data_IF_335726742431
#
_entry.id   IF_335726742431
#
_cell.length_a   1.000
_cell.length_b   1.000
_cell.length_c   1.000
_cell.angle_alpha   90.00
_cell.angle_beta   90.00
_cell.angle_gamma   90.00
#
_symmetry.space_group_name_H-M   'P 1'
#
loop_
_entity.id
_entity.type
_entity.pdbx_description
1 polymer ?
#
# COMPACT_ATOMS: atom_id res chain seq x y z
N UNK A 1 -4.08 -23.98 -7.90
CA UNK A 1 -3.19 -22.97 -7.24
C UNK A 1 -3.77 -22.03 -7.22
N UNK A 2 -4.71 -21.50 -5.76
CA UNK A 2 -5.38 -20.54 -5.69
C UNK A 2 -3.58 -19.22 -5.47
N UNK A 3 -3.65 -18.64 -6.27
CA UNK A 3 -2.47 -17.53 -6.31
C UNK A 3 -3.05 -16.70 -5.02
N UNK A 4 -2.07 -16.27 -3.72
CA UNK A 4 -2.08 -15.51 -2.34
C UNK A 4 -2.53 -14.33 -3.46
N UNK A 5 -4.02 -13.60 -3.35
CA UNK A 5 -4.54 -12.64 -3.53
C UNK A 5 -4.10 -11.03 -2.35
N UNK A 6 -2.48 -10.71 -2.91
CA UNK A 6 -2.16 -9.24 -2.06
C UNK A 6 -2.93 -8.51 -2.88
N UNK A 7 -3.50 -7.66 -1.64
CA UNK A 7 -4.53 -6.40 -2.29
C UNK A 7 -3.42 -5.54 -2.49
N UNK A 8 -3.62 -4.27 -3.42
CA UNK A 8 -2.93 -3.46 -4.09
C UNK A 8 -3.33 -2.05 -3.56
N UNK A 9 -3.21 -1.60 -2.23
CA UNK A 9 -3.62 0.18 -1.75
C UNK A 9 -2.98 1.04 -2.25
N UNK A 10 -3.55 2.46 -2.71
CA UNK A 10 -2.72 3.85 -2.94
C UNK A 10 -3.07 4.58 -1.88
N UNK A 11 -1.71 4.70 -1.30
CA UNK A 11 -1.84 6.07 0.27
C UNK A 11 -1.93 6.83 -0.45
N UNK A 12 -1.98 7.60 -1.41
CA UNK A 12 -2.17 8.52 -2.42
C UNK A 12 -3.78 9.09 -2.29
N UNK A 13 -4.53 8.53 -1.63
CA UNK A 13 -6.12 7.99 -1.29
C UNK A 13 -6.61 8.42 0.02
N UNK A 14 -5.59 7.86 0.45
CA UNK A 14 -5.86 8.32 2.25
C UNK A 14 -4.99 9.86 2.48
N UNK A 15 -4.64 10.12 1.38
CA UNK A 15 -3.50 11.67 2.15
C UNK A 15 -4.49 12.61 1.37
N UNK A 16 -4.82 12.37 0.20
CA UNK A 16 -5.25 13.50 -1.07
C UNK A 16 -6.85 13.24 -0.96
N UNK A 17 -7.53 12.12 -0.86
CA UNK A 17 -8.42 11.95 -0.80
C UNK A 17 -9.59 12.48 0.00
N UNK A 18 -11.30 12.20 0.13
CA UNK A 18 -12.26 13.10 0.81
C UNK A 18 -11.91 11.82 1.89
N UNK A 19 -12.74 12.00 2.86
CA UNK A 19 -13.65 11.44 4.50
C UNK A 19 -13.43 9.89 3.93
N UNK A 20 -14.59 10.00 3.03
CA UNK A 20 -14.87 8.28 2.61
C UNK A 20 -13.76 7.39 2.20
N UNK A 21 -12.83 8.08 0.76
CA UNK A 21 -11.82 7.29 0.59
C UNK A 21 -11.31 6.82 1.50
N UNK A 22 -10.94 7.59 2.26
CA UNK A 22 -9.92 7.53 3.67
C UNK A 22 -10.60 6.30 4.34
N UNK A 23 -11.60 6.54 5.21
CA UNK A 23 -12.14 5.10 5.50
C UNK A 23 -12.29 4.06 4.62
N UNK A 24 -12.57 4.17 2.99
CA UNK A 24 -12.75 3.04 2.90
C UNK A 24 -10.64 2.39 2.57
N UNK A 25 -9.95 3.34 2.20
CA UNK A 25 -8.81 2.97 2.05
C UNK A 25 -7.98 2.20 3.81
N UNK A 26 -8.96 2.73 4.92
CA UNK A 26 -8.71 1.91 6.08
C UNK A 26 -8.93 1.04 6.78
N UNK A 27 -10.39 0.79 5.79
CA UNK A 27 -10.88 -0.41 6.11
C UNK A 27 -11.22 -1.74 5.26
N UNK A 28 -10.34 -1.14 3.92
CA UNK A 28 -9.27 -2.11 3.24
C UNK A 28 -7.97 -2.76 3.55
N UNK A 29 -7.23 -1.75 4.32
CA UNK A 29 -5.79 -2.03 5.03
C UNK A 29 -6.14 -3.05 5.64
N UNK A 30 -7.15 -2.96 6.79
CA UNK A 30 -7.53 -3.60 8.15
C UNK A 30 -7.93 -5.35 7.72
N UNK A 31 -8.82 -5.39 6.96
CA UNK A 31 -9.07 -6.55 5.87
C UNK A 31 -8.00 -7.16 4.97
N UNK A 32 -7.02 -6.59 4.39
CA UNK A 32 -5.39 -7.12 3.94
C UNK A 32 -4.98 -7.73 4.81
N UNK A 33 -4.58 -7.16 5.73
CA UNK A 33 -3.35 -7.74 7.07
C UNK A 33 -4.41 -8.94 8.33
N UNK A 34 -5.55 -8.93 7.90
CA UNK A 34 -6.86 -10.09 8.68
C UNK A 34 -6.99 -11.21 7.25
N UNK A 35 -6.99 -10.97 6.43
CA UNK A 35 -7.26 -11.95 5.21
C UNK A 35 -6.26 -12.59 4.54
N UNK A 36 -5.12 -11.88 4.30
CA UNK A 36 -3.85 -12.01 3.49
C UNK A 36 -2.37 -12.52 4.22
N UNK A 37 -2.34 -11.14 5.57
CA UNK A 37 -1.17 -11.05 5.88
C UNK A 37 -0.26 -9.76 5.17
N UNK A 38 -0.45 -10.05 4.10
CA UNK A 38 0.32 -8.93 3.29
C UNK A 38 -0.26 -7.65 2.61
N UNK A 39 0.37 -6.66 2.30
CA UNK A 39 -0.19 -5.47 1.39
C UNK A 39 0.41 -5.19 0.62
N UNK A 40 0.68 -4.60 -0.80
CA UNK A 40 1.22 -3.54 -1.38
C UNK A 40 1.15 -2.00 -1.89
N UNK A 41 2.28 -0.99 -1.33
CA UNK A 41 1.07 0.17 -1.11
C UNK A 41 1.81 1.09 -2.46
N UNK A 42 0.79 1.70 -3.16
CA UNK A 42 1.56 2.73 -3.84
C UNK A 42 1.39 3.74 -3.86
N UNK A 43 2.11 5.03 -4.53
CA UNK A 43 2.59 6.44 -4.08
C UNK A 43 2.29 7.02 -2.64
N UNK A 44 3.53 5.72 -1.88
CA UNK A 44 3.47 5.44 -0.39
C UNK A 44 5.12 6.66 -0.28
N UNK A 45 4.95 7.90 -1.27
CA UNK A 45 5.37 8.65 -0.97
C UNK A 45 7.36 9.18 -1.01
N UNK A 46 7.88 7.83 -1.53
CA UNK A 46 9.16 7.30 -1.64
C UNK A 46 9.44 7.72 -3.41
N UNK A 47 10.89 8.19 -3.35
CA UNK A 47 10.74 8.30 -4.76
C UNK A 47 11.56 6.90 -5.33
N UNK A 48 11.91 6.55 -6.87
CA UNK A 48 12.16 5.49 -7.08
C UNK A 48 14.07 5.55 -6.97
N UNK A 49 14.36 7.21 -7.20
CA UNK A 49 15.91 7.10 -6.87
C UNK A 49 16.26 7.31 -5.45
N UNK A 50 15.17 7.05 -4.42
CA UNK A 50 15.95 7.06 -3.05
C UNK A 50 15.77 5.02 -2.71
N UNK A 51 14.58 4.59 -3.54
CA UNK A 51 14.73 3.13 -3.61
C UNK A 51 16.03 2.98 -3.38
N UNK A 52 16.65 3.07 -5.14
CA UNK A 52 17.71 2.71 -6.11
C UNK A 52 18.88 3.00 -5.28
N UNK A 53 19.12 3.91 -4.78
CA UNK A 53 19.91 4.21 -4.04
C UNK A 53 20.43 3.69 -2.35
N UNK A 54 19.41 3.24 -1.56
CA UNK A 54 18.97 2.18 -0.75
C UNK A 54 19.57 1.17 -0.89
N UNK A 55 19.39 0.21 -2.26
CA UNK A 55 19.46 -1.01 -2.51
C UNK A 55 20.84 -1.16 -2.91
N UNK A 56 21.68 0.20 -3.49
CA UNK A 56 22.65 0.66 -4.21
C UNK A 56 23.91 0.63 -2.74
N UNK A 57 23.25 0.75 -1.54
CA UNK A 57 24.48 0.71 -0.47
C UNK A 57 23.98 -1.04 0.44
N UNK A 58 24.11 -1.66 -0.24
CA UNK A 58 23.61 -3.34 -0.02
C UNK A 58 24.82 -3.71 -0.57
#
# INVERSE_FOLDING_TARGET
>A
MSTPYIPCLDLGSYINGTEEERKKFSDELGRAFNDSGFVTITNHGLSQELIDKLYENI
#
